data_IF_853483132305
#
_entry.id   IF_853483132305
#
_cell.length_a   1.000
_cell.length_b   1.000
_cell.length_c   1.000
_cell.angle_alpha   90.00
_cell.angle_beta   90.00
_cell.angle_gamma   90.00
#
_symmetry.space_group_name_H-M   'P 1'
#
loop_
_entity.id
_entity.type
_entity.pdbx_description
1 polymer ?
#
# COMPACT_ATOMS: atom_id res chain seq x y z
N UNK A 1 10.39 -63.69 -22.27
CA UNK A 1 10.28 -62.72 -20.70
C UNK A 1 10.22 -61.29 -20.53
N UNK A 2 8.70 -60.41 -20.69
CA UNK A 2 8.76 -59.13 -20.65
C UNK A 2 8.40 -58.73 -19.14
N UNK A 3 9.40 -57.49 -19.05
CA UNK A 3 9.18 -56.89 -17.71
C UNK A 3 8.39 -55.67 -18.34
N UNK A 4 7.23 -55.55 -17.37
CA UNK A 4 6.64 -54.50 -16.89
C UNK A 4 7.46 -53.33 -16.05
N UNK A 5 8.08 -52.39 -16.51
CA UNK A 5 8.00 -51.49 -15.41
C UNK A 5 6.78 -50.36 -15.31
N UNK A 6 6.31 -50.70 -14.64
CA UNK A 6 5.11 -49.33 -14.33
C UNK A 6 6.02 -48.21 -13.82
N UNK A 7 5.89 -47.21 -14.26
CA UNK A 7 6.08 -45.43 -13.71
C UNK A 7 4.87 -44.99 -13.57
N UNK A 8 4.71 -44.73 -11.78
CA UNK A 8 4.01 -44.12 -11.05
C UNK A 8 3.84 -42.82 -10.70
N UNK A 9 3.47 -41.87 -12.24
CA UNK A 9 3.49 -40.36 -12.11
C UNK A 9 2.42 -40.58 -11.38
N UNK A 10 2.49 -39.77 -10.73
CA UNK A 10 1.60 -38.71 -9.18
C UNK A 10 1.39 -37.20 -9.87
N UNK A 11 0.62 -37.06 -10.71
CA UNK A 11 -0.11 -35.90 -11.59
C UNK A 11 -0.42 -35.26 -10.19
N UNK A 12 0.26 -34.35 -9.41
CA UNK A 12 -0.85 -33.54 -8.13
C UNK A 12 -1.29 -32.24 -9.07
N UNK A 13 -2.66 -32.65 -9.47
CA UNK A 13 -3.39 -31.56 -9.94
C UNK A 13 -3.29 -30.29 -8.62
N UNK A 14 -3.21 -29.24 -9.31
CA UNK A 14 -3.20 -28.13 -9.11
C UNK A 14 -4.76 -27.38 -8.76
N UNK A 15 -5.50 -28.15 -7.73
CA UNK A 15 -6.81 -28.02 -7.73
C UNK A 15 -6.94 -26.19 -7.32
N UNK A 16 -7.38 -24.93 -8.59
CA UNK A 16 -7.85 -24.05 -8.56
C UNK A 16 -8.70 -23.63 -7.27
N UNK A 17 -7.95 -23.61 -6.23
CA UNK A 17 -8.73 -23.11 -4.84
C UNK A 17 -9.91 -22.00 -5.08
N UNK A 18 -11.02 -22.61 -4.49
CA UNK A 18 -12.01 -21.56 -4.88
C UNK A 18 -11.45 -20.64 -4.23
N UNK A 19 -11.16 -18.66 -4.38
CA UNK A 19 -11.46 -17.97 -3.08
C UNK A 19 -12.53 -17.79 -2.49
N UNK A 20 -12.58 -18.36 -1.49
CA UNK A 20 -14.09 -17.81 -0.61
C UNK A 20 -14.06 -16.41 0.03
N UNK A 21 -14.88 -15.68 -0.74
CA UNK A 21 -15.26 -14.40 -0.34
C UNK A 21 -15.99 -14.68 1.12
N UNK A 22 -14.63 -13.93 2.07
CA UNK A 22 -15.05 -13.35 3.52
C UNK A 22 -15.89 -12.63 3.50
N UNK A 23 -17.18 -12.52 4.27
CA UNK A 23 -18.57 -11.75 4.13
C UNK A 23 -17.76 -10.98 4.97
N UNK A 24 -17.16 -9.59 4.71
CA UNK A 24 -17.49 -8.52 5.13
C UNK A 24 -18.18 -7.71 3.76
N UNK A 25 -19.45 -7.27 3.85
CA UNK A 25 -20.09 -6.55 3.19
C UNK A 25 -19.89 -5.24 2.93
N UNK A 26 -18.91 -4.68 3.66
CA UNK A 26 -18.00 -3.40 3.64
C UNK A 26 -16.89 -2.98 3.44
N UNK A 27 -16.40 -2.25 2.30
CA UNK A 27 -14.91 -1.84 2.69
C UNK A 27 -14.50 -1.44 3.42
N UNK A 28 -13.20 -2.30 3.99
CA UNK A 28 -12.65 -1.15 5.11
C UNK A 28 -12.19 0.29 4.92
N UNK A 29 -12.44 0.79 4.02
CA UNK A 29 -11.69 1.97 3.20
C UNK A 29 -13.26 2.73 3.27
N UNK A 30 -14.15 2.32 3.08
CA UNK A 30 -15.58 3.41 3.53
C UNK A 30 -16.21 3.53 5.18
N UNK A 31 -16.25 5.08 5.09
CA UNK A 31 -16.50 5.50 6.57
C UNK A 31 -18.72 4.40 6.24
N UNK A 32 -19.19 4.35 7.55
CA UNK A 32 -20.78 3.78 7.90
C UNK A 32 -21.26 4.77 7.03
N UNK A 33 -21.25 6.60 7.11
CA UNK A 33 -22.09 7.65 6.54
C UNK A 33 -21.63 7.52 5.05
N UNK A 34 -20.65 6.43 4.43
CA UNK A 34 -20.26 7.20 3.42
C UNK A 34 -21.27 6.66 1.61
N UNK A 35 -21.76 7.84 1.19
CA UNK A 35 -22.20 7.31 -0.22
C UNK A 35 -21.74 6.06 -1.20
N UNK A 36 -21.07 5.80 -0.86
CA UNK A 36 -20.49 4.25 -1.97
C UNK A 36 -20.29 3.44 -0.57
N UNK A 37 -21.09 3.14 0.62
CA UNK A 37 -20.90 2.51 1.44
C UNK A 37 -21.43 0.78 0.73
N UNK A 38 -22.37 1.01 -0.24
CA UNK A 38 -22.62 0.10 -0.74
C UNK A 38 -22.03 -0.89 -1.53
N UNK A 39 -20.92 -0.40 -1.80
CA UNK A 39 -19.91 -1.09 -2.96
C UNK A 39 -18.80 -2.14 -2.06
N UNK A 40 -18.68 -3.14 -2.13
CA UNK A 40 -17.64 -3.87 -2.32
C UNK A 40 -16.21 -3.71 -2.22
N UNK A 41 -15.46 -3.95 -1.35
CA UNK A 41 -13.83 -3.57 -1.13
C UNK A 41 -13.07 -4.03 -2.82
N UNK A 42 -13.55 -5.31 -3.05
CA UNK A 42 -12.56 -5.88 -4.46
C UNK A 42 -13.34 -4.74 -5.50
N UNK A 43 -14.79 -4.17 -5.78
CA UNK A 43 -15.12 -3.34 -6.89
C UNK A 43 -14.40 -2.24 -6.73
N UNK A 44 -14.22 -1.79 -5.19
CA UNK A 44 -13.83 -0.19 -5.24
C UNK A 44 -12.19 -0.43 -5.78
N UNK A 45 -11.57 -1.28 -5.69
CA UNK A 45 -10.20 -2.01 -6.37
C UNK A 45 -10.05 -1.84 -7.66
N UNK A 46 -11.11 -2.40 -8.48
CA UNK A 46 -11.31 -2.34 -9.82
C UNK A 46 -11.51 -1.61 -10.19
N UNK A 47 -12.18 0.02 -9.39
CA UNK A 47 -12.52 1.04 -10.01
C UNK A 47 -11.14 2.39 -9.38
N UNK A 48 -10.47 1.42 -8.95
CA UNK A 48 -9.36 2.50 -8.72
C UNK A 48 -8.42 1.82 -9.90
N UNK A 49 -8.14 0.97 -10.18
CA UNK A 49 -7.29 0.04 -11.16
C UNK A 49 -7.75 0.96 -13.02
N UNK A 50 -9.06 1.04 -12.96
CA UNK A 50 -9.92 1.98 -14.25
C UNK A 50 -8.89 2.96 -15.04
N UNK A 51 -8.43 2.83 -16.01
CA UNK A 51 -7.72 3.70 -16.69
C UNK A 51 -7.97 5.33 -16.59
N UNK A 52 -9.23 5.16 -16.92
CA UNK A 52 -10.08 6.46 -16.82
C UNK A 52 -9.58 7.49 -15.56
N UNK A 53 -10.28 6.65 -14.41
CA UNK A 53 -9.57 6.83 -12.79
C UNK A 53 -8.04 7.50 -12.79
N UNK A 54 -7.61 6.71 -13.40
CA UNK A 54 -6.15 6.53 -12.93
C UNK A 54 -5.39 7.85 -13.13
N UNK A 55 -6.15 7.95 -14.72
CA UNK A 55 -6.05 9.74 -15.73
C UNK A 55 -6.25 10.66 -15.21
N UNK A 56 -7.75 10.71 -14.29
CA UNK A 56 -7.94 11.50 -13.70
C UNK A 56 -7.25 12.10 -11.91
N UNK A 57 -7.02 10.96 -11.61
CA UNK A 57 -5.86 11.10 -10.23
C UNK A 57 -5.11 11.80 -10.46
N UNK A 58 -4.26 11.24 -11.68
CA UNK A 58 -2.33 11.27 -11.90
C UNK A 58 -2.92 13.10 -12.26
N UNK A 59 -3.90 13.73 -12.91
CA UNK A 59 -3.99 15.05 -13.14
C UNK A 59 -4.59 15.41 -12.14
N UNK A 60 -5.12 15.21 -11.46
CA UNK A 60 -5.33 15.95 -9.76
C UNK A 60 -4.35 15.80 -9.11
N UNK A 61 -3.48 15.24 -8.65
CA UNK A 61 -2.24 15.20 -8.10
C UNK A 61 -1.20 16.38 -8.62
N UNK A 62 -1.52 17.07 -9.37
CA UNK A 62 -0.80 17.67 -10.01
C UNK A 62 1.03 17.40 -10.26
N UNK A 63 1.80 18.09 -11.01
CA UNK A 63 3.19 17.93 -11.13
C UNK A 63 4.34 18.89 -11.01
N UNK A 64 4.13 19.03 -9.77
CA UNK A 64 5.69 20.34 -9.03
C UNK A 64 6.56 19.69 -9.34
N UNK A 65 7.47 19.78 -10.55
CA UNK A 65 9.24 18.77 -10.41
C UNK A 65 9.79 19.56 -9.45
N UNK A 66 9.84 20.76 -8.90
CA UNK A 66 10.86 21.30 -7.61
C UNK A 66 10.25 20.52 -6.62
N UNK A 67 9.16 20.21 -5.94
CA UNK A 67 8.80 19.52 -5.05
C UNK A 67 9.32 18.30 -5.07
N UNK A 68 8.69 17.52 -6.26
CA UNK A 68 9.09 15.67 -6.61
C UNK A 68 10.84 15.58 -6.06
N UNK A 69 11.34 16.39 -7.31
CA UNK A 69 12.42 16.41 -7.34
C UNK A 69 13.56 17.26 -6.14
N UNK A 70 12.90 17.95 -5.00
CA UNK A 70 13.34 18.36 -3.87
C UNK A 70 14.55 17.45 -3.53
N UNK A 71 15.75 18.25 -2.92
CA UNK A 71 16.76 17.53 -2.29
C UNK A 71 16.78 16.88 -1.26
N UNK A 72 17.03 15.73 -1.36
CA UNK A 72 16.72 14.62 -0.01
C UNK A 72 18.05 14.67 0.68
N UNK A 73 18.17 14.21 2.04
CA UNK A 73 19.48 13.78 2.75
C UNK A 73 20.08 12.30 1.97
N UNK A 74 21.04 12.85 1.64
CA UNK A 74 21.61 11.50 1.51
C UNK A 74 22.64 11.41 2.11
N UNK A 75 23.10 9.72 2.63
CA UNK A 75 24.32 9.50 3.46
C UNK A 75 25.62 10.29 2.87
N UNK A 76 25.54 10.21 1.59
CA UNK A 76 27.24 10.76 0.71
C UNK A 76 26.96 11.64 -0.09
N UNK A 77 26.98 12.72 -0.29
CA UNK A 77 26.95 14.55 -0.96
C UNK A 77 27.61 13.63 -1.80
N UNK A 78 27.48 14.00 -2.85
CA UNK A 78 28.10 13.97 -4.52
C UNK A 78 28.36 15.43 -4.80
N UNK A 79 29.02 15.61 -5.55
CA UNK A 79 29.93 16.81 -5.97
C UNK A 79 28.89 17.35 -7.03
N UNK A 80 28.28 18.72 -6.55
CA UNK A 80 27.73 19.43 -7.98
C UNK A 80 28.43 19.55 -9.01
N UNK A 81 28.03 19.12 -10.32
CA UNK A 81 28.54 19.07 -11.91
C UNK A 81 27.40 20.14 -12.52
N UNK A 82 28.53 21.52 -13.25
CA UNK A 82 27.94 22.49 -13.99
C UNK A 82 28.09 21.94 -15.30
N UNK A 83 27.58 22.51 -16.28
CA UNK A 83 27.54 22.15 -17.38
C UNK A 83 26.91 23.24 -18.07
N UNK A 84 28.24 23.97 -18.91
CA UNK A 84 27.10 25.00 -19.97
C UNK A 84 26.58 24.31 -21.50
N UNK A 85 24.98 24.67 -21.31
CA UNK A 85 24.07 24.45 -22.44
C UNK A 85 23.50 25.29 -23.25
N UNK A 86 23.22 25.03 -24.39
CA UNK A 86 22.43 25.67 -24.98
C UNK A 86 20.59 25.69 -24.58
N UNK A 87 20.20 26.74 -25.29
CA UNK A 87 18.95 26.96 -24.72
C UNK A 87 17.93 25.57 -25.33
N UNK A 88 18.07 25.29 -26.22
CA UNK A 88 17.54 23.74 -26.72
C UNK A 88 17.94 22.37 -25.70
N UNK A 89 19.65 22.73 -25.62
CA UNK A 89 19.79 21.88 -24.68
C UNK A 89 19.08 21.65 -23.14
N UNK A 90 19.06 22.88 -22.51
CA UNK A 90 17.69 23.19 -21.55
C UNK A 90 16.64 22.65 -21.64
N UNK A 91 15.73 23.09 -22.61
CA UNK A 91 14.71 22.56 -23.16
C UNK A 91 14.43 20.66 -23.33
N UNK A 92 15.30 20.10 -23.89
CA UNK A 92 15.50 18.78 -23.73
C UNK A 92 15.76 18.18 -22.25
N UNK A 93 16.80 18.94 -21.52
CA UNK A 93 16.71 18.79 -20.21
C UNK A 93 15.93 18.52 -19.26
N UNK A 94 14.64 19.70 -19.43
CA UNK A 94 13.65 19.60 -18.73
C UNK A 94 12.57 18.91 -19.00
N UNK A 95 12.57 18.61 -19.93
CA UNK A 95 11.75 17.82 -20.68
C UNK A 95 12.06 16.26 -19.80
N UNK A 96 13.29 15.55 -19.98
CA UNK A 96 13.74 14.57 -19.10
C UNK A 96 14.01 14.66 -17.82
N UNK A 97 13.64 15.73 -17.19
CA UNK A 97 13.55 15.66 -15.71
C UNK A 97 12.04 16.03 -15.29
N UNK A 98 11.12 16.54 -16.43
CA UNK A 98 9.41 16.26 -16.31
C UNK A 98 9.57 14.91 -15.91
N UNK A 99 9.60 13.86 -17.22
CA UNK A 99 9.46 12.43 -17.43
C UNK A 99 9.85 11.42 -16.67
N UNK A 100 11.15 11.90 -15.80
CA UNK A 100 11.44 11.71 -14.86
C UNK A 100 10.96 11.72 -13.13
N UNK A 101 10.41 13.12 -12.92
CA UNK A 101 9.69 13.35 -12.02
C UNK A 101 8.18 12.63 -12.47
N UNK A 102 7.52 12.44 -13.49
CA UNK A 102 6.68 11.56 -13.47
C UNK A 102 6.61 9.62 -13.27
N UNK A 103 7.56 9.79 -12.95
CA UNK A 103 7.93 8.14 -12.53
C UNK A 103 8.19 8.20 -11.10
N UNK A 104 8.07 9.09 -9.99
CA UNK A 104 8.27 9.06 -8.66
C UNK A 104 6.47 9.93 -8.31
N UNK A 105 5.94 10.20 -9.62
CA UNK A 105 4.29 9.86 -9.02
C UNK A 105 3.21 8.94 -9.44
N UNK A 106 4.49 7.65 -9.01
CA UNK A 106 3.52 6.27 -9.38
C UNK A 106 2.10 5.86 -8.07
N UNK A 107 1.44 6.24 -8.06
CA UNK A 107 0.10 6.20 -7.17
C UNK A 107 0.35 5.21 -6.45
N UNK A 108 0.43 5.22 -5.00
CA UNK A 108 0.47 3.99 -4.32
C UNK A 108 -1.31 3.35 -4.05
N UNK A 109 -0.46 1.79 -4.58
CA UNK A 109 -1.84 1.21 -5.20
C UNK A 109 -3.24 0.77 -3.69
N UNK A 110 -4.17 1.52 -4.15
CA UNK A 110 -5.81 0.86 -3.08
C UNK A 110 -5.61 -0.54 -3.14
N UNK A 111 -5.61 -1.03 -1.74
CA UNK A 111 -6.05 -2.45 -1.89
C UNK A 111 -6.78 -2.34 -0.34
N UNK A 112 -7.64 -3.31 -0.50
CA UNK A 112 -8.52 -3.80 0.71
C UNK A 112 -7.28 -4.59 1.85
N UNK A 113 -7.68 -4.62 3.39
CA UNK A 113 -6.87 -5.10 3.97
C UNK A 113 -7.21 -6.93 4.11
N UNK A 114 -5.96 -7.29 4.11
CA UNK A 114 -6.18 -8.99 4.14
C UNK A 114 -7.12 -9.64 5.09
N UNK A 115 -7.51 -10.73 5.25
CA UNK A 115 -7.92 -11.56 6.72
C UNK A 115 -7.24 -11.89 7.14
N UNK A 116 -7.39 -11.89 8.63
CA UNK A 116 -6.75 -12.30 9.76
C UNK A 116 -6.79 -13.87 9.91
N UNK A 117 -7.31 -14.56 9.08
CA UNK A 117 -7.89 -16.12 9.50
C UNK A 117 -6.32 -16.79 8.63
N UNK A 118 -6.56 -17.71 9.93
CA UNK A 118 -5.66 -18.67 10.30
C UNK A 118 -6.63 -20.02 9.85
N UNK A 119 -5.96 -21.62 8.94
CA UNK A 119 -6.16 -22.32 9.00
C UNK A 119 -5.64 -23.47 9.73
N UNK A 120 -6.15 -24.67 10.25
CA UNK A 120 -5.76 -25.10 11.01
C UNK A 120 -5.21 -26.14 9.99
N UNK A 121 -3.78 -26.81 9.96
CA UNK A 121 -3.60 -27.88 8.81
C UNK A 121 -3.31 -29.32 9.72
N UNK A 122 -3.05 -28.83 11.35
CA UNK A 122 -2.91 -30.58 11.56
C UNK A 122 -3.31 -30.02 13.29
N UNK A 123 -3.60 -31.40 14.12
CA UNK A 123 -3.43 -31.22 15.72
C UNK A 123 -3.29 -32.35 16.19
N UNK A 124 -1.96 -32.18 16.53
CA UNK A 124 -1.41 -33.54 17.37
C UNK A 124 -0.95 -32.97 19.25
N UNK A 125 -1.69 -33.93 19.57
CA UNK A 125 -2.01 -33.38 20.89
C UNK A 125 -1.32 -34.20 21.46
N UNK A 126 -0.19 -34.82 21.58
CA UNK A 126 0.70 -36.01 22.27
C UNK A 126 1.79 -34.83 21.81
N UNK A 127 2.26 -33.33 21.87
CA UNK A 127 3.37 -32.68 21.60
C UNK A 127 2.76 -31.17 22.53
N UNK A 128 1.55 -31.72 22.95
CA UNK A 128 0.89 -30.40 23.77
C UNK A 128 1.57 -29.90 25.00
N UNK A 129 2.16 -29.02 25.30
CA UNK A 129 3.08 -28.48 26.94
C UNK A 129 4.76 -29.09 26.28
N UNK A 130 5.15 -29.04 25.02
CA UNK A 130 6.34 -29.51 24.88
C UNK A 130 7.52 -28.36 25.32
N UNK A 131 6.57 -27.31 24.40
CA UNK A 131 7.70 -25.86 24.56
C UNK A 131 6.80 -24.76 25.60
N UNK A 132 7.36 -23.60 25.88
CA UNK A 132 6.40 -22.87 26.45
C UNK A 132 6.33 -21.25 25.18
N UNK A 133 7.40 -22.04 23.79
CA UNK A 133 7.04 -21.06 22.64
C UNK A 133 6.49 -21.63 22.15
N UNK A 134 5.76 -20.63 21.00
CA UNK A 134 5.85 -21.20 19.21
C UNK A 134 6.76 -21.30 18.90
N UNK A 135 6.51 -22.35 17.64
CA UNK A 135 7.24 -22.20 16.63
C UNK A 135 6.87 -22.36 15.16
N UNK A 136 7.58 -21.33 14.54
CA UNK A 136 7.70 -20.79 13.12
C UNK A 136 8.63 -21.45 12.38
N UNK A 137 7.66 -21.99 11.06
CA UNK A 137 8.81 -22.81 10.25
C UNK A 137 8.26 -21.89 9.01
N UNK A 138 9.55 -21.84 7.92
CA UNK A 138 9.02 -20.75 7.03
C UNK A 138 10.09 -21.26 6.19
N UNK A 139 9.67 -21.78 4.70
CA UNK A 139 10.17 -22.36 3.17
C UNK A 139 11.14 -21.04 3.06
N UNK A 140 12.19 -21.15 2.90
CA UNK A 140 13.27 -20.37 2.48
C UNK A 140 13.91 -20.67 0.71
N UNK A 141 13.20 -21.86 0.35
CA UNK A 141 13.52 -21.99 -1.30
C UNK A 141 13.23 -20.18 -2.30
N UNK A 142 14.45 -20.17 -2.72
CA UNK A 142 14.47 -19.00 -3.76
C UNK A 142 13.40 -19.17 -4.79
N UNK A 143 12.61 -19.78 -5.78
CA UNK A 143 12.15 -19.98 -6.47
C UNK A 143 10.98 -19.18 -5.95
N UNK A 144 10.62 -19.23 -4.44
CA UNK A 144 8.72 -18.83 -4.09
C UNK A 144 9.09 -17.53 -3.88
N UNK A 145 8.11 -16.86 -4.55
CA UNK A 145 7.47 -15.28 -3.61
C UNK A 145 7.19 -15.24 -2.62
N UNK A 146 7.64 -14.19 -2.11
CA UNK A 146 6.64 -13.87 -0.91
C UNK A 146 5.50 -13.67 -0.14
N UNK A 147 4.70 -14.03 -1.67
CA UNK A 147 3.27 -13.69 -1.29
C UNK A 147 3.38 -15.68 -2.06
N UNK A 148 3.93 -16.49 -2.08
CA UNK A 148 3.38 -17.86 -2.58
C UNK A 148 4.25 -18.66 -1.11
N UNK A 149 5.00 -18.10 -0.66
CA UNK A 149 6.03 -18.45 0.30
C UNK A 149 5.13 -19.29 1.42
N UNK A 150 5.20 -20.34 2.05
CA UNK A 150 4.61 -21.17 2.71
C UNK A 150 5.43 -20.64 4.50
N UNK A 151 4.15 -20.79 4.71
CA UNK A 151 5.10 -20.25 6.53
C UNK A 151 3.60 -20.45 7.42
N UNK A 152 4.27 -21.47 8.63
CA UNK A 152 3.35 -22.15 9.28
C UNK A 152 3.91 -22.05 10.71
N UNK A 153 2.66 -21.79 11.62
CA UNK A 153 3.13 -21.85 13.05
C UNK A 153 2.45 -23.03 13.82
N UNK A 154 3.51 -23.85 15.08
CA UNK A 154 3.41 -24.52 15.57
C UNK A 154 2.93 -24.45 16.66
N UNK A 155 1.50 -23.68 17.37
CA UNK A 155 1.26 -23.17 18.65
C UNK A 155 2.01 -24.65 20.00
N UNK A 156 1.66 -23.78 21.30
CA UNK A 156 1.88 -24.25 22.35
C UNK A 156 0.72 -25.68 22.38
N UNK A 157 -0.27 -25.68 21.77
CA UNK A 157 -1.27 -26.43 22.65
C UNK A 157 -1.25 -28.02 21.24
N UNK A 158 0.34 -27.92 20.50
CA UNK A 158 0.47 -29.10 19.54
C UNK A 158 -0.43 -28.97 18.04
N UNK A 159 -1.05 -27.37 18.15
CA UNK A 159 -1.65 -27.70 16.54
C UNK A 159 -0.85 -26.94 15.66
N UNK A 160 -0.69 -27.51 14.38
CA UNK A 160 -0.36 -26.49 13.19
C UNK A 160 -1.10 -25.78 12.54
N UNK A 161 -0.72 -24.59 12.15
CA UNK A 161 -1.55 -23.39 11.44
C UNK A 161 -1.09 -22.70 10.52
N UNK A 162 -1.52 -22.10 9.41
CA UNK A 162 -0.91 -21.09 8.87
C UNK A 162 -0.60 -19.74 9.32
N UNK A 163 0.52 -19.28 9.17
CA UNK A 163 1.09 -18.30 9.82
C UNK A 163 0.08 -16.87 9.59
N UNK A 164 -0.52 -16.55 10.53
CA UNK A 164 -0.65 -14.84 10.47
C UNK A 164 -0.37 -14.09 9.62
N UNK A 165 -0.96 -13.14 8.72
CA UNK A 165 -0.31 -12.44 7.60
C UNK A 165 1.09 -11.30 8.22
N UNK A 166 0.77 -10.72 9.66
CA UNK A 166 2.01 -9.83 10.25
C UNK A 166 3.04 -11.03 10.43
N UNK A 167 2.92 -11.98 11.07
CA UNK A 167 3.94 -13.17 11.17
C UNK A 167 4.68 -13.71 10.10
N UNK A 168 4.30 -13.85 8.68
CA UNK A 168 4.40 -14.22 7.59
C UNK A 168 5.58 -13.05 6.57
N UNK A 169 4.85 -11.51 6.80
CA UNK A 169 5.68 -10.59 6.49
C UNK A 169 7.19 -10.14 8.02
N UNK A 170 6.77 -10.38 8.61
CA UNK A 170 7.65 -10.39 9.44
C UNK A 170 9.00 -11.55 9.86
N UNK A 171 8.85 -12.91 9.37
CA UNK A 171 9.55 -14.02 8.53
C UNK A 171 9.79 -13.75 7.91
N UNK A 172 9.47 -12.99 6.61
CA UNK A 172 10.06 -12.70 5.53
C UNK A 172 10.94 -11.69 5.33
N UNK A 173 10.95 -10.69 6.18
CA UNK A 173 12.12 -9.62 6.61
C UNK A 173 12.90 -10.39 7.15
N UNK A 174 12.93 -11.36 8.01
CA UNK A 174 14.03 -11.86 8.76
C UNK A 174 14.77 -12.43 8.16
N UNK A 175 14.33 -13.60 6.91
CA UNK A 175 15.06 -14.19 6.17
C UNK A 175 15.62 -13.90 4.70
N UNK A 176 14.48 -12.76 4.19
CA UNK A 176 14.35 -12.22 3.02
C UNK A 176 15.09 -10.20 3.15
N UNK A 177 16.33 -10.58 3.50
CA UNK A 177 16.20 -8.46 4.22
C UNK A 177 16.27 -8.07 2.77
N UNK A 178 16.02 -6.77 3.09
CA UNK A 178 15.74 -5.59 2.24
C UNK A 178 16.67 -4.38 3.06
N UNK A 179 17.41 -3.38 2.34
CA UNK A 179 17.99 -2.93 2.77
C UNK A 179 17.31 -1.42 3.32
N UNK A 180 17.75 -1.00 4.83
CA UNK A 180 16.98 -0.31 5.42
C UNK A 180 15.69 -0.58 5.98
N UNK A 181 15.02 -1.85 5.71
CA UNK A 181 13.71 -2.55 6.20
C UNK A 181 13.83 -2.66 7.59
N UNK A 182 13.85 -2.32 8.88
CA UNK A 182 13.85 -3.50 9.95
C UNK A 182 12.68 -4.36 10.12
N UNK A 183 13.21 -5.45 11.07
CA UNK A 183 12.46 -6.75 11.65
C UNK A 183 10.78 -6.68 11.90
N UNK A 184 11.56 -5.10 13.35
CA UNK A 184 10.53 -4.98 13.70
C UNK A 184 9.72 -3.34 13.58
N UNK A 185 8.60 -3.04 13.48
CA UNK A 185 7.43 -2.57 13.44
C UNK A 185 8.36 -0.97 13.83
N UNK A 186 8.89 0.05 13.05
CA UNK A 186 9.38 1.44 13.50
C UNK A 186 8.17 1.57 14.80
N UNK A 187 8.55 2.64 16.01
CA UNK A 187 7.13 3.17 16.93
C UNK A 187 6.60 4.24 16.50
N UNK A 188 6.94 5.36 14.98
CA UNK A 188 6.56 5.69 14.35
C UNK A 188 5.37 5.63 13.50
N UNK A 189 5.10 4.59 13.62
CA UNK A 189 3.50 3.74 13.15
C UNK A 189 2.83 3.24 13.91
N UNK A 190 2.90 3.38 15.51
CA UNK A 190 1.68 3.51 16.34
C UNK A 190 1.26 4.34 16.33
N UNK A 191 -0.03 4.35 16.40
CA UNK A 191 -1.15 5.47 16.21
C UNK A 191 -1.44 6.51 17.92
N UNK A 192 -0.90 5.49 18.91
CA UNK A 192 -1.36 5.75 20.01
C UNK A 192 0.20 7.01 20.83
N UNK A 193 1.24 7.03 19.94
CA UNK A 193 2.52 7.11 20.01
C UNK A 193 2.52 8.51 19.68
N UNK A 194 2.90 9.35 20.85
CA UNK A 194 3.26 10.68 20.77
C UNK A 194 4.24 11.13 19.44
N UNK A 195 5.16 10.29 18.72
CA UNK A 195 5.76 10.19 17.56
C UNK A 195 5.59 11.01 17.04
N UNK A 196 4.41 10.08 16.42
CA UNK A 196 3.26 10.46 15.15
C UNK A 196 2.72 11.69 15.26
N UNK A 197 1.73 12.05 16.51
CA UNK A 197 1.46 13.32 16.56
C UNK A 197 2.79 14.50 16.59
N UNK A 198 3.80 14.46 16.79
CA UNK A 198 4.83 15.23 16.64
C UNK A 198 5.54 15.77 15.06
N UNK A 199 5.02 14.29 14.28
CA UNK A 199 5.69 14.33 12.96
C UNK A 199 4.88 15.42 11.99
N UNK A 200 3.73 14.58 12.21
CA UNK A 200 2.23 15.46 11.64
C UNK A 200 2.15 16.99 11.93
N UNK A 201 2.73 16.96 12.94
CA UNK A 201 2.66 18.41 13.53
C UNK A 201 3.49 19.83 12.70
N UNK A 202 4.54 19.02 12.28
CA UNK A 202 5.78 19.44 11.66
C UNK A 202 5.43 19.32 10.01
N UNK A 203 4.57 18.83 9.32
CA UNK A 203 4.13 18.83 8.42
C UNK A 203 5.22 17.75 7.71
N UNK A 204 5.36 16.45 7.93
CA UNK A 204 5.96 15.16 7.84
C UNK A 204 5.79 14.10 7.00
N UNK A 205 4.14 14.49 7.18
CA UNK A 205 3.02 13.49 6.34
C UNK A 205 3.61 12.69 5.30
N UNK A 206 4.41 13.42 4.25
CA UNK A 206 5.25 12.61 2.99
C UNK A 206 6.21 11.75 3.53
N UNK A 207 6.61 11.98 4.66
CA UNK A 207 8.26 11.20 5.01
C UNK A 207 7.18 9.86 5.95
N UNK A 208 6.17 10.13 6.45
CA UNK A 208 5.78 8.86 7.34
C UNK A 208 4.94 7.87 6.28
N UNK A 209 4.57 8.08 5.20
CA UNK A 209 3.57 7.78 4.22
C UNK A 209 4.62 6.67 3.44
N UNK A 210 6.07 7.66 3.14
CA UNK A 210 7.25 7.25 2.26
C UNK A 210 7.70 5.79 3.29
N UNK A 211 7.51 6.16 4.10
CA UNK A 211 8.60 4.91 5.11
C UNK A 211 7.63 4.19 4.83
N UNK A 212 6.01 4.31 5.37
CA UNK A 212 5.15 3.03 5.29
C UNK A 212 5.12 2.05 4.12
N UNK A 213 5.00 2.94 3.05
CA UNK A 213 5.47 2.22 1.92
C UNK A 213 6.32 1.28 1.96
N UNK A 214 7.10 1.70 2.11
CA UNK A 214 8.53 0.75 1.93
C UNK A 214 8.70 -0.33 3.01
N UNK A 215 7.97 -0.15 4.23
CA UNK A 215 8.28 -1.27 5.65
C UNK A 215 6.50 -2.08 4.92
N UNK A 216 5.38 -2.18 4.69
CA UNK A 216 4.32 -2.46 4.37
C UNK A 216 4.34 -2.81 3.26
N UNK A 217 3.21 -4.20 3.19
CA UNK A 217 2.88 -4.23 2.01
C UNK A 217 1.54 -3.78 1.64
N UNK A 218 0.59 -3.17 0.77
CA UNK A 218 -0.10 -2.11 0.34
C UNK A 218 -1.80 -2.89 1.15
N UNK A 219 -2.18 -3.99 1.22
CA UNK A 219 -2.75 -4.79 1.64
C UNK A 219 -2.68 -5.29 3.21
N UNK A 220 -1.56 -4.04 3.73
CA UNK A 220 -1.38 -4.91 5.20
C UNK A 220 -2.54 -4.40 5.96
N UNK A 221 -3.30 -4.88 7.17
CA UNK A 221 -4.27 -3.90 7.77
C UNK A 221 -3.94 -2.69 8.87
N UNK A 222 -2.53 -2.56 9.24
CA UNK A 222 -2.04 -1.45 9.88
C UNK A 222 -1.56 -0.63 8.85
N UNK A 223 -1.19 -0.77 7.36
CA UNK A 223 -0.56 -0.09 7.01
C UNK A 223 -1.61 1.28 6.02
N UNK A 224 -3.20 0.45 6.10
CA UNK A 224 -4.29 0.71 5.34
C UNK A 224 -5.36 1.69 6.84
N UNK A 225 -5.17 0.88 8.01
CA UNK A 225 -5.27 1.84 9.02
C UNK A 225 -4.34 3.44 9.55
N UNK A 226 -3.26 2.99 9.04
CA UNK A 226 -2.51 4.10 9.32
C UNK A 226 -2.65 5.13 7.93
N UNK A 227 -2.67 5.09 6.82
CA UNK A 227 -3.05 5.96 5.52
C UNK A 227 -4.50 6.58 6.22
N UNK A 228 -5.18 5.51 6.52
CA UNK A 228 -6.79 6.36 7.03
C UNK A 228 -6.59 7.57 7.94
N UNK A 229 -5.84 7.09 8.87
CA UNK A 229 -5.26 7.95 10.21
C UNK A 229 -4.94 9.27 9.78
N UNK A 230 -3.86 9.18 8.76
CA UNK A 230 -3.70 10.43 8.22
C UNK A 230 -4.06 11.30 7.44
N UNK A 231 -5.27 10.22 6.55
CA UNK A 231 -5.84 11.05 5.73
C UNK A 231 -6.58 12.15 6.34
N UNK A 232 -7.20 11.99 7.41
CA UNK A 232 -8.64 12.34 7.92
C UNK A 232 -7.67 13.32 8.93
N UNK A 233 -6.13 13.20 9.38
CA UNK A 233 -5.53 14.13 10.23
C UNK A 233 -4.99 15.17 9.41
N UNK A 234 -4.64 15.29 7.86
CA UNK A 234 -4.65 16.29 7.11
C UNK A 234 -5.69 17.12 6.49
N UNK A 235 -7.42 16.38 6.62
CA UNK A 235 -8.07 17.01 6.36
C UNK A 235 -9.19 17.77 7.76
N UNK A 236 -8.39 17.25 8.84
CA UNK A 236 -9.20 17.82 9.91
C UNK A 236 -8.03 19.28 10.20
N UNK A 237 -6.69 19.17 9.79
CA UNK A 237 -6.13 20.37 9.64
C UNK A 237 -6.17 21.53 8.19
N UNK A 238 -7.05 20.95 7.59
CA UNK A 238 -6.98 21.62 6.09
C UNK A 238 -5.48 21.80 5.81
N UNK A 239 -4.73 20.45 5.78
CA UNK A 239 -3.36 20.28 5.31
C UNK A 239 -2.85 19.49 3.80
N UNK A 240 -4.25 20.35 2.87
CA UNK A 240 -3.82 19.00 1.90
C UNK A 240 -2.48 19.23 1.32
N UNK A 241 -2.24 20.53 1.31
CA UNK A 241 -0.80 21.09 0.31
C UNK A 241 0.66 20.21 0.63
N UNK A 242 0.51 19.44 1.59
CA UNK A 242 1.54 18.75 1.89
C UNK A 242 1.91 17.54 1.15
N UNK A 243 0.87 17.22 1.07
CA UNK A 243 0.40 15.76 0.09
C UNK A 243 0.42 16.17 -1.13
N UNK A 244 0.30 17.09 -1.60
CA UNK A 244 -0.10 17.85 -3.10
C UNK A 244 1.24 17.58 -4.33
N UNK A 245 0.98 17.12 -4.99
CA UNK A 245 2.24 16.43 -5.93
C UNK A 245 2.83 15.71 -5.83
N UNK A 246 2.66 14.28 -4.59
CA UNK A 246 3.13 13.50 -4.13
C UNK A 246 2.23 12.57 -4.35
N UNK A 247 3.29 11.30 -4.57
CA UNK A 247 2.64 9.92 -4.98
C UNK A 247 1.57 9.35 -4.20
N UNK A 248 1.11 10.36 -2.86
CA UNK A 248 0.29 9.73 -1.49
C UNK A 248 -1.06 10.59 -2.19
N UNK A 249 -0.99 11.70 -2.74
CA UNK A 249 -2.15 12.51 -3.13
C UNK A 249 -3.44 11.55 -3.65
N UNK A 250 -2.89 11.23 -5.04
CA UNK A 250 -4.07 10.10 -5.63
C UNK A 250 -4.73 9.04 -4.68
N UNK A 251 -4.19 8.62 -3.41
CA UNK A 251 -5.02 7.32 -2.85
C UNK A 251 -5.94 8.45 -2.22
N UNK A 252 -5.33 9.68 -1.52
CA UNK A 252 -6.39 10.56 -0.70
C UNK A 252 -7.47 11.02 -1.27
N UNK A 253 -7.20 11.67 -2.27
CA UNK A 253 -7.81 12.40 -3.55
C UNK A 253 -9.12 11.35 -3.94
N UNK A 254 -8.72 9.83 -4.28
CA UNK A 254 -9.87 8.69 -4.28
C UNK A 254 -10.40 8.15 -2.92
N UNK A 255 -9.84 8.53 -1.53
CA UNK A 255 -10.54 8.27 -0.46
C UNK A 255 -11.22 9.69 0.13
N UNK A 256 -10.86 10.60 -0.03
CA UNK A 256 -11.98 11.65 0.26
C UNK A 256 -13.24 11.73 -0.66
N UNK A 257 -13.06 11.01 -2.11
CA UNK A 257 -14.91 11.25 -2.89
C UNK A 257 -15.67 9.96 -2.19
N UNK A 258 -14.66 8.77 -2.24
CA UNK A 258 -15.49 7.78 -1.68
C UNK A 258 -16.00 7.77 -0.29
N UNK A 259 -15.67 8.42 0.30
CA UNK A 259 -16.41 9.12 2.17
C UNK A 259 -16.96 10.86 2.11
N UNK A 260 -17.10 10.60 1.13
CA UNK A 260 -18.62 11.97 0.27
C UNK A 260 -18.07 13.35 0.89
N UNK A 261 -16.43 13.63 1.38
CA UNK A 261 -15.37 14.39 1.45
C UNK A 261 -14.75 15.29 0.31
N UNK A 262 -15.72 15.41 -0.40
CA UNK A 262 -15.57 15.81 -2.28
C UNK A 262 -15.16 17.26 -1.95
N UNK A 263 -16.22 18.27 -1.20
CA UNK A 263 -16.30 19.78 -0.64
C UNK A 263 -14.83 20.18 -0.58
N UNK A 264 -14.02 19.57 0.14
CA UNK A 264 -12.56 20.01 0.62
C UNK A 264 -11.82 19.97 -0.09
N UNK A 265 -12.32 18.94 -1.29
CA UNK A 265 -10.82 18.77 -2.00
C UNK A 265 -11.52 19.89 -3.16
N UNK A 266 -12.43 20.16 -3.79
CA UNK A 266 -12.71 21.22 -4.44
C UNK A 266 -12.19 22.95 -3.91
N UNK A 267 -12.74 22.87 -2.43
CA UNK A 267 -12.30 24.20 -1.99
C UNK A 267 -10.54 24.20 -1.99
N UNK A 268 -9.84 22.94 -1.59
CA UNK A 268 -8.37 22.97 -1.96
C UNK A 268 -8.17 23.25 -3.48
N UNK A 269 -8.63 23.27 -4.48
CA UNK A 269 -8.50 23.49 -6.01
C UNK A 269 -8.81 25.17 -6.27
N UNK A 270 -10.61 25.75 -5.82
CA UNK A 270 -10.40 26.97 -5.76
C UNK A 270 -9.13 27.85 -4.96
N UNK A 271 -9.05 27.17 -3.94
CA UNK A 271 -7.87 28.32 -3.32
C UNK A 271 -6.31 28.42 -4.43
N UNK A 272 -6.81 26.97 -4.75
CA UNK A 272 -5.43 27.10 -6.05
C UNK A 272 -5.55 27.60 -7.06
N UNK A 273 -6.98 28.16 -7.23
CA UNK A 273 -7.27 28.87 -8.54
C UNK A 273 -7.01 27.63 -9.46
N UNK A 274 -6.79 26.40 -9.72
CA UNK A 274 -6.76 25.17 -10.77
C UNK A 274 -8.66 24.92 -11.00
N UNK A 275 -8.99 25.58 -11.84
CA UNK A 275 -10.45 25.13 -12.51
C UNK A 275 -10.27 23.57 -13.31
N UNK A 276 -9.75 23.57 -13.46
CA UNK A 276 -9.49 21.95 -14.45
C UNK A 276 -9.53 20.58 -13.17
N UNK A 277 -9.20 21.10 -11.99
CA UNK A 277 -9.18 20.05 -10.65
C UNK A 277 -10.55 20.18 -10.16
N UNK A 278 -11.11 20.98 -10.22
CA UNK A 278 -12.77 20.85 -9.76
C UNK A 278 -13.37 20.46 -10.85
N UNK A 279 -12.94 20.79 -12.13
CA UNK A 279 -13.69 19.78 -13.23
C UNK A 279 -13.51 18.24 -13.02
N UNK A 280 -12.42 17.95 -12.63
CA UNK A 280 -11.72 16.37 -12.61
C UNK A 280 -12.47 15.90 -11.49
N UNK A 281 -12.59 16.61 -9.98
CA UNK A 281 -13.27 16.30 -9.07
C UNK A 281 -14.78 15.63 -9.37
N UNK A 282 -15.41 16.56 -9.91
CA UNK A 282 -16.83 16.15 -10.48
C UNK A 282 -16.51 15.06 -11.07
N UNK A 283 -16.32 15.39 -12.15
CA UNK A 283 -15.77 14.07 -13.36
C UNK A 283 -15.28 12.70 -12.91
N UNK A 284 -14.97 12.76 -11.71
CA UNK A 284 -14.36 11.10 -10.77
C UNK A 284 -15.43 11.12 -9.93
N UNK A 285 -16.40 12.34 -9.56
CA UNK A 285 -17.57 11.39 -9.03
C UNK A 285 -18.82 11.32 -9.48
N UNK A 286 -18.41 11.56 -10.49
CA UNK A 286 -20.19 11.24 -11.88
C UNK A 286 -19.49 9.60 -11.80
N UNK A 287 -18.36 9.68 -12.32
CA UNK A 287 -18.57 7.94 -12.61
C UNK A 287 -18.00 6.96 -11.33
N UNK A 288 -17.87 8.00 -10.32
CA UNK A 288 -18.04 6.67 -9.12
C UNK A 288 -19.27 6.82 -8.36
N UNK A 289 -20.46 7.60 -8.78
CA UNK A 289 -21.94 7.34 -8.36
C UNK A 289 -22.44 6.80 -9.23
N UNK A 290 -22.29 6.37 -10.63
CA UNK A 290 -22.77 5.61 -11.77
C UNK A 290 -22.67 4.03 -11.43
N UNK A 291 -22.11 3.56 -9.84
CA UNK A 291 -21.77 2.23 -9.86
C UNK A 291 -22.07 1.66 -8.80
#
# INVERSE_FOLDING_TARGET
MTLLITGILRKFALTKFPFTASNSSLSSWCKAESPLSHLNGEQLESLFVDERVQRLLLSLTGHDTDKILRHRRINQTERTHYALMTDNMMKEFMSRLDQRAGKFLRIVPFKEPRSNRTEVLARDVEIDGFDTAKFVFTDISFDATDLDRTVVVREQDGTLRTALPEERDRMNRLFFVQPNRPVNEPPLFAITDEWLQKTLDRDEHEFVLDWACHFYEPDAPKFVELCKYIFDHTLANDKLDVLYSTRHFGTLAFYLVINGKMDKLLQFYEQKNRNDGVDQTRQLWQILSCY
#
